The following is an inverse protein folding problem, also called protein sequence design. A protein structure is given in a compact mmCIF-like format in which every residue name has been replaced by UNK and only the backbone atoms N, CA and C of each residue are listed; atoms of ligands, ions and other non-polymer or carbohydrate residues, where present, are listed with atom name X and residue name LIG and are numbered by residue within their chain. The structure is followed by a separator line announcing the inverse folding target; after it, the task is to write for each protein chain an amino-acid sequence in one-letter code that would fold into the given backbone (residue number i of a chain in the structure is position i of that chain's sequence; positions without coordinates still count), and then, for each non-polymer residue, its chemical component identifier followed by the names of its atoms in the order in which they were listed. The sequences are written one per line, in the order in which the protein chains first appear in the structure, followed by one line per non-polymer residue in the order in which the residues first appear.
data_IF_129422141354
#
_entry.id   IF_129422141354
#
_cell.length_a   1.000
_cell.length_b   1.000
_cell.length_c   1.000
_cell.angle_alpha   90.00
_cell.angle_beta   90.00
_cell.angle_gamma   90.00
#
_symmetry.space_group_name_H-M   'P 1'
#
loop_
_entity.id
_entity.type
_entity.pdbx_description
1 polymer ?
#
# COMPACT_ATOMS: atom_id res chain seq x y z
N UNK A 1 -23.84 -15.72 -3.87
CA UNK A 1 -23.55 -14.38 -5.12
C UNK A 1 -22.42 -14.20 -5.07
N UNK A 2 -21.32 -14.32 -6.31
CA UNK A 2 -20.42 -13.82 -5.95
C UNK A 2 -19.93 -12.67 -6.45
N UNK A 3 -19.17 -12.11 -5.09
CA UNK A 3 -19.22 -10.62 -5.22
C UNK A 3 -17.99 -10.24 -6.62
N UNK A 4 -18.46 -9.31 -6.92
CA UNK A 4 -17.19 -8.77 -8.51
C UNK A 4 -16.04 -8.03 -7.29
N UNK A 5 -14.86 -8.59 -7.55
CA UNK A 5 -13.47 -8.16 -6.50
C UNK A 5 -13.02 -6.99 -7.98
N UNK A 6 -13.53 -7.48 -9.42
CA UNK A 6 -12.40 -7.30 -10.37
C UNK A 6 -12.29 -5.37 -10.70
N UNK A 7 -13.00 -4.63 -9.73
CA UNK A 7 -12.84 -3.05 -9.66
C UNK A 7 -12.01 -3.15 -8.47
N UNK A 8 -11.44 -4.10 -7.48
CA UNK A 8 -10.74 -3.34 -6.35
C UNK A 8 -9.68 -3.09 -6.53
N UNK A 9 -9.23 -1.68 -6.44
CA UNK A 9 -7.53 -1.40 -6.30
C UNK A 9 -6.89 -0.91 -4.54
N UNK A 10 -5.94 -1.56 -4.41
CA UNK A 10 -5.23 -2.20 -3.40
C UNK A 10 -3.71 -0.74 -3.57
N UNK A 11 -3.56 0.12 -2.98
CA UNK A 11 -2.72 0.92 -2.93
C UNK A 11 -1.87 0.71 -1.21
N UNK A 12 -0.86 0.77 -1.88
CA UNK A 12 0.29 1.07 -0.13
C UNK A 12 1.46 1.78 -0.55
N UNK A 13 2.19 2.14 0.36
CA UNK A 13 3.32 2.84 0.42
C UNK A 13 4.20 3.48 1.45
N UNK A 14 5.05 4.10 1.12
CA UNK A 14 6.11 4.93 2.61
C UNK A 14 6.30 6.31 1.99
N UNK A 15 6.09 7.31 2.49
CA UNK A 15 6.34 8.65 1.84
C UNK A 15 7.50 9.36 3.26
N UNK A 16 8.42 9.73 3.08
CA UNK A 16 9.22 10.45 4.18
C UNK A 16 9.76 12.13 3.73
N UNK A 17 9.99 13.18 4.90
CA UNK A 17 9.39 13.78 5.01
C UNK A 17 10.81 14.76 3.64
N UNK A 18 10.56 15.79 3.28
CA UNK A 18 12.07 16.63 2.92
C UNK A 18 12.43 15.63 1.47
N UNK A 19 11.11 14.84 0.73
CA UNK A 19 11.57 14.17 -0.43
C UNK A 19 12.98 12.75 -0.13
N UNK A 20 12.95 12.43 1.13
CA UNK A 20 13.89 11.78 1.49
C UNK A 20 14.23 9.59 0.79
N UNK A 21 12.70 9.81 0.48
CA UNK A 21 12.25 8.75 0.03
C UNK A 21 10.86 8.15 0.06
N UNK A 22 10.54 7.32 -1.00
CA UNK A 22 9.01 7.41 -1.01
C UNK A 22 8.88 5.78 -1.78
N UNK A 23 7.61 5.26 -1.90
CA UNK A 23 7.68 4.36 -2.73
C UNK A 23 6.10 4.09 -2.76
N UNK A 24 5.59 3.31 -4.05
CA UNK A 24 3.96 2.95 -4.20
C UNK A 24 4.07 1.89 -4.75
N UNK A 25 2.76 1.33 -4.01
CA UNK A 25 2.67 -0.11 -5.00
C UNK A 25 0.95 -0.31 -5.06
N UNK A 26 0.78 -0.68 -5.98
CA UNK A 26 -0.77 -0.22 -7.05
C UNK A 26 -0.88 -2.24 -7.00
N UNK A 27 -1.84 -2.97 -6.30
CA UNK A 27 -2.67 -3.84 -7.02
C UNK A 27 -4.07 -4.20 -7.06
N UNK A 28 -4.15 -4.69 -8.34
CA UNK A 28 -5.11 -5.05 -9.30
C UNK A 28 -5.74 -6.77 -9.30
N UNK A 29 -6.57 -6.76 -9.92
CA UNK A 29 -6.79 -8.69 -9.42
C UNK A 29 -6.05 -8.96 -10.64
N UNK A 30 -5.51 -8.19 -11.79
CA UNK A 30 -4.12 -8.35 -12.62
C UNK A 30 -2.70 -8.23 -12.40
N UNK A 31 -2.79 -6.94 -11.87
CA UNK A 31 -1.55 -6.56 -12.23
C UNK A 31 -0.86 -6.16 -10.45
N UNK A 32 0.43 -6.07 -10.49
CA UNK A 32 0.89 -5.33 -9.27
C UNK A 32 2.04 -4.60 -9.88
N UNK A 33 1.82 -3.16 -9.43
CA UNK A 33 3.10 -1.91 -10.13
C UNK A 33 3.59 -2.27 -8.74
N UNK A 34 5.02 -1.09 -8.78
CA UNK A 34 5.76 -0.83 -8.11
C UNK A 34 6.42 0.72 -8.61
N UNK A 35 7.04 1.81 -7.46
CA UNK A 35 7.61 2.51 -8.03
C UNK A 35 8.15 2.70 -6.86
N UNK A 36 9.82 3.22 -6.75
CA UNK A 36 9.87 4.17 -5.55
C UNK A 36 11.33 4.98 -6.08
N UNK A 37 11.16 6.05 -5.63
CA UNK A 37 11.98 7.24 -6.05
C UNK A 37 12.46 8.20 -4.33
N UNK A 38 13.32 8.58 -4.50
CA UNK A 38 13.76 9.87 -4.10
C UNK A 38 14.20 11.11 -4.36
N UNK A 39 12.58 11.81 -4.13
CA UNK A 39 12.94 12.94 -4.56
C UNK A 39 13.83 14.06 -4.46
N UNK A 40 14.15 14.24 -3.50
CA UNK A 40 15.36 15.20 -3.40
C UNK A 40 16.55 15.03 -3.82
N UNK A 41 17.08 13.42 -4.26
CA UNK A 41 18.01 13.21 -5.04
C UNK A 41 17.66 12.60 -6.07
N UNK A 42 17.93 13.74 -7.70
CA UNK A 42 17.85 13.02 -8.81
C UNK A 42 18.57 12.10 -9.58
N UNK A 43 19.76 11.96 -8.64
CA UNK A 43 20.71 10.87 -9.18
C UNK A 43 20.44 9.47 -8.49
N UNK A 44 19.53 9.08 -7.90
CA UNK A 44 19.19 7.87 -7.65
C UNK A 44 18.25 7.48 -8.68
N UNK A 45 18.38 6.60 -9.67
CA UNK A 45 17.64 6.10 -10.00
C UNK A 45 15.87 5.54 -9.67
N UNK A 46 15.27 5.84 -10.36
CA UNK A 46 13.52 5.39 -9.99
C UNK A 46 13.76 3.79 -9.93
N UNK A 47 13.07 3.22 -9.43
CA UNK A 47 12.68 1.95 -9.31
C UNK A 47 11.30 2.21 -10.14
N UNK A 48 10.81 1.55 -11.11
CA UNK A 48 9.65 1.29 -11.57
C UNK A 48 9.54 -0.04 -12.41
N UNK A 49 8.84 -1.14 -11.80
CA UNK A 49 8.41 -2.50 -11.94
C UNK A 49 7.06 -2.75 -11.82
N UNK A 50 6.82 -3.68 -12.72
CA UNK A 50 5.46 -4.78 -12.72
C UNK A 50 5.58 -6.30 -13.09
N UNK A 51 4.24 -6.66 -12.82
CA UNK A 51 4.23 -8.15 -12.83
C UNK A 51 2.47 -8.57 -12.83
N UNK A 52 2.37 -9.61 -13.45
CA UNK A 52 0.93 -10.14 -13.41
C UNK A 52 1.08 -10.67 -11.67
N UNK A 53 0.27 -10.76 -11.51
CA UNK A 53 -0.37 -11.10 -9.73
C UNK A 53 -1.43 -12.93 -10.33
N UNK A 54 -0.33 -13.61 -8.96
CA UNK A 54 -0.98 -15.06 -9.50
C UNK A 54 -2.14 -14.75 -8.97
N UNK A 55 -3.49 -15.85 -9.18
CA UNK A 55 -4.54 -16.36 -8.35
C UNK A 55 -4.47 -16.41 -6.86
N UNK A 56 -3.44 -16.85 -6.46
CA UNK A 56 -3.17 -17.20 -4.99
C UNK A 56 -2.61 -16.32 -4.63
N UNK A 57 -2.17 -15.01 -4.82
CA UNK A 57 -1.58 -13.93 -4.29
C UNK A 57 -2.60 -12.85 -4.07
N UNK A 58 -3.69 -13.22 -4.91
CA UNK A 58 -5.30 -12.36 -5.56
C UNK A 58 -6.11 -12.78 -3.71
N UNK A 59 -6.27 -14.23 -3.96
CA UNK A 59 -6.99 -14.90 -3.12
C UNK A 59 -6.57 -14.36 -1.50
N UNK A 60 -4.80 -14.62 -1.67
CA UNK A 60 -4.46 -14.37 -0.07
C UNK A 60 -4.80 -12.66 0.46
N UNK A 61 -4.55 -11.86 -0.58
CA UNK A 61 -4.87 -10.61 -0.40
C UNK A 61 -6.32 -9.85 0.03
N UNK A 62 -7.46 -10.96 -0.65
CA UNK A 62 -8.55 -10.75 -0.47
C UNK A 62 -8.78 -11.39 1.01
N UNK A 63 -8.49 -12.05 1.36
CA UNK A 63 -8.87 -12.78 2.31
C UNK A 63 -8.19 -12.30 3.61
N UNK A 64 -7.22 -11.16 3.08
CA UNK A 64 -6.50 -10.67 4.35
C UNK A 64 -7.06 -9.33 4.98
N UNK A 65 -8.37 -8.68 4.41
CA UNK A 65 -9.07 -7.34 3.93
C UNK A 65 -10.18 -7.81 5.03
N UNK A 66 -10.27 -7.45 6.35
CA UNK A 66 -11.71 -6.98 6.46
C UNK A 66 -12.18 -5.76 6.24
N UNK A 67 -12.86 -5.32 4.99
CA UNK A 67 -13.32 -4.33 4.65
C UNK A 67 -14.20 -3.30 5.78
N UNK A 68 -15.08 -3.82 6.32
CA UNK A 68 -15.62 -2.89 7.15
C UNK A 68 -14.94 -2.63 8.67
N UNK A 69 -13.81 -3.39 9.07
CA UNK A 69 -12.83 -2.99 10.17
C UNK A 69 -12.09 -1.86 9.19
N UNK A 70 -11.46 -2.09 8.04
CA UNK A 70 -10.68 -0.59 7.30
C UNK A 70 -11.67 0.58 7.40
N UNK A 71 -12.40 0.36 6.97
CA UNK A 71 -13.67 1.54 6.45
C UNK A 71 -13.66 2.27 8.08
N UNK A 72 -13.68 1.22 8.95
CA UNK A 72 -13.80 2.22 10.59
C UNK A 72 -12.55 2.92 11.13
N UNK A 73 -11.10 2.27 9.90
CA UNK A 73 -9.96 2.98 10.89
C UNK A 73 -9.84 4.58 10.28
N UNK A 74 -9.35 5.76 11.28
CA UNK A 74 -9.23 6.64 10.88
C UNK A 74 -7.85 7.14 11.62
N UNK A 75 -6.91 6.36 11.07
CA UNK A 75 -5.37 7.22 11.35
C UNK A 75 -5.01 7.76 10.02
N UNK A 76 -4.49 9.16 10.42
CA UNK A 76 -3.87 9.87 9.50
C UNK A 76 -3.00 11.23 9.89
N UNK A 77 -2.09 10.10 10.25
CA UNK A 77 -0.40 10.98 11.28
C UNK A 77 0.13 11.78 9.79
N UNK A 78 0.86 12.74 10.27
CA UNK A 78 2.21 13.63 9.47
C UNK A 78 3.13 13.70 10.06
N UNK A 79 3.81 12.22 10.32
CA UNK A 79 5.23 12.11 10.35
C UNK A 79 5.90 13.15 9.42
N UNK A 80 5.35 12.87 8.55
CA UNK A 80 6.80 13.80 7.32
C UNK A 80 6.32 15.36 7.57
N UNK A 81 5.46 15.77 8.25
CA UNK A 81 5.62 17.36 8.94
C UNK A 81 6.82 17.90 9.76
N UNK A 82 7.05 16.81 10.29
CA UNK A 82 8.29 17.10 10.94
C UNK A 82 9.57 15.78 11.02
N UNK A 83 9.75 15.69 9.34
CA UNK A 83 10.83 15.43 9.40
C UNK A 83 11.16 13.81 9.65
N UNK A 84 9.92 13.12 9.36
CA UNK A 84 9.52 11.87 9.46
C UNK A 84 9.15 10.60 8.37
N UNK A 85 8.31 9.53 8.51
CA UNK A 85 7.92 8.79 8.10
C UNK A 85 6.86 8.32 7.91
N UNK A 86 5.59 8.30 7.24
CA UNK A 86 4.38 7.57 7.57
C UNK A 86 4.47 6.39 6.48
N UNK A 87 3.79 5.55 6.34
CA UNK A 87 3.00 4.50 5.83
C UNK A 87 1.30 4.88 5.68
N UNK A 88 0.87 4.43 4.44
CA UNK A 88 -0.34 4.56 3.80
C UNK A 88 -0.70 3.09 2.99
N UNK A 89 -1.91 2.97 3.42
CA UNK A 89 -3.02 2.48 2.72
C UNK A 89 -4.15 2.79 2.32
N UNK A 90 -4.76 2.93 1.12
CA UNK A 90 -5.39 3.19 0.50
C UNK A 90 -6.51 1.96 -0.52
N UNK A 91 -7.51 1.57 -0.01
CA UNK A 91 -8.51 0.53 -0.91
C UNK A 91 -9.81 1.27 -1.73
N UNK A 92 -9.78 0.79 -2.57
CA UNK A 92 -11.17 1.69 -3.30
C UNK A 92 -11.52 0.63 -4.39
N UNK A 93 -12.88 0.90 -4.75
CA UNK A 93 -13.62 -0.01 -5.87
C UNK A 93 -14.58 1.26 -6.52
N UNK A 94 -15.81 0.24 -6.81
CA UNK A 94 -16.64 1.35 -7.88
C UNK A 94 -17.67 1.96 -6.73
N UNK A 95 -17.63 1.38 -5.79
CA UNK A 95 -18.75 2.00 -4.51
C UNK A 95 -17.73 2.87 -3.28
N UNK A 96 -16.48 2.24 -2.86
CA UNK A 96 -15.88 2.90 -1.84
C UNK A 96 -14.62 3.49 -2.13
N UNK A 97 -13.99 4.46 -1.39
CA UNK A 97 -12.52 4.84 -0.98
C UNK A 97 -11.81 5.31 0.49
N UNK A 98 -11.19 4.73 0.81
CA UNK A 98 -10.74 4.78 1.96
C UNK A 98 -9.11 4.81 1.82
N UNK A 99 -8.96 5.76 2.88
CA UNK A 99 -7.27 5.98 2.94
C UNK A 99 -6.68 6.05 4.66
N UNK A 100 -6.11 5.12 4.58
CA UNK A 100 -5.36 5.61 6.06
C UNK A 100 -3.66 5.74 5.66
N UNK A 101 -3.55 6.72 7.38
CA UNK A 101 -1.83 7.10 6.99
C UNK A 101 -1.35 6.62 8.51
N UNK A 102 -0.26 6.24 8.60
CA UNK A 102 0.01 5.80 9.39
C UNK A 102 1.77 6.13 10.26
N UNK A 103 1.78 5.98 11.54
CA UNK A 103 4.07 6.35 11.15
C UNK A 103 4.08 4.86 10.85
N UNK A 104 5.61 4.99 10.13
CA UNK A 104 6.21 4.13 9.37
C UNK A 104 6.61 2.75 10.60
N UNK A 105 6.35 1.45 10.52
CA UNK A 105 6.34 0.35 11.16
C UNK A 105 5.49 -0.07 12.40
N UNK A 106 4.68 0.88 12.42
CA UNK A 106 3.72 1.18 13.33
C UNK A 106 2.21 -0.28 12.83
N UNK A 107 2.13 -1.57 13.39
CA UNK A 107 1.02 -2.51 13.23
C UNK A 107 -0.43 -2.11 13.84
N UNK A 108 -1.17 -2.33 13.02
CA UNK A 108 -2.27 -1.86 13.37
C UNK A 108 -3.10 -3.17 13.36
N UNK A 109 -3.58 -4.05 15.18
CA UNK A 109 -4.01 -5.18 15.30
C UNK A 109 -5.56 -5.84 14.01
N UNK A 110 -5.98 -4.91 13.96
CA UNK A 110 -7.37 -5.38 12.98
C UNK A 110 -6.99 -5.78 11.37
N UNK A 111 -5.75 -4.78 11.24
CA UNK A 111 -5.39 -5.10 9.53
C UNK A 111 -3.80 -5.47 9.88
N UNK A 112 -3.11 -6.19 10.67
CA UNK A 112 -1.78 -6.79 10.33
C UNK A 112 -1.87 -7.75 9.27
N UNK A 113 -2.73 -8.81 9.07
CA UNK A 113 -2.37 -9.36 7.89
C UNK A 113 -1.91 -9.01 6.71
N UNK A 114 -2.75 -8.07 6.43
CA UNK A 114 -2.89 -6.69 5.09
C UNK A 114 -1.42 -6.22 5.11
N UNK A 115 -1.16 -5.33 6.14
CA UNK A 115 0.56 -5.26 6.04
C UNK A 115 0.98 -5.89 6.05
N UNK A 116 1.23 -6.78 6.85
CA UNK A 116 2.21 -7.68 6.42
C UNK A 116 2.71 -8.26 4.96
N UNK A 117 1.03 -8.47 4.15
CA UNK A 117 1.48 -8.77 2.89
C UNK A 117 2.04 -7.50 2.31
N UNK A 118 1.60 -6.94 2.15
CA UNK A 118 1.61 -5.46 1.61
C UNK A 118 3.76 -4.85 1.77
N UNK A 119 3.89 -4.82 2.98
CA UNK A 119 5.39 -5.04 3.55
C UNK A 119 5.81 -5.82 2.78
N UNK A 120 5.67 -7.31 2.25
CA UNK A 120 6.30 -8.31 1.92
C UNK A 120 6.74 -7.78 0.45
N UNK A 121 5.39 -7.36 -0.16
CA UNK A 121 5.52 -7.18 -1.57
C UNK A 121 5.99 -5.82 -2.15
N UNK A 122 6.41 -5.05 -1.39
CA UNK A 122 7.22 -4.07 -1.23
C UNK A 122 8.58 -3.99 -1.53
N UNK A 123 8.96 -5.46 -0.30
CA UNK A 123 10.31 -5.53 -0.05
C UNK A 123 10.64 -6.57 -1.33
N UNK A 124 9.68 -7.39 -1.83
CA UNK A 124 10.10 -8.04 -3.24
C UNK A 124 10.66 -7.07 -4.47
N UNK A 125 9.92 -6.31 -4.37
CA UNK A 125 10.26 -5.19 -5.78
C UNK A 125 11.22 -4.43 -5.65
N UNK A 126 11.70 -3.78 -4.35
CA UNK A 126 12.74 -2.70 -4.19
C UNK A 126 13.93 -3.78 -3.95
N UNK A 127 13.80 -5.30 -3.97
CA UNK A 127 15.47 -5.77 -4.00
C UNK A 127 15.63 -6.23 -5.66
#
# INVERSE_FOLDING_TARGET
MVKDNNSLVIKSGFMCGWGAGQDSLIISSTMIKYVYSVPANSQIPEINKARPITDTEWNNILNSINLNNFLNLNYNSCNICVDGCDEWIAIKNDAISHQIRFGMGIKIDSIKPLQDILSQLRSEFRN
#
